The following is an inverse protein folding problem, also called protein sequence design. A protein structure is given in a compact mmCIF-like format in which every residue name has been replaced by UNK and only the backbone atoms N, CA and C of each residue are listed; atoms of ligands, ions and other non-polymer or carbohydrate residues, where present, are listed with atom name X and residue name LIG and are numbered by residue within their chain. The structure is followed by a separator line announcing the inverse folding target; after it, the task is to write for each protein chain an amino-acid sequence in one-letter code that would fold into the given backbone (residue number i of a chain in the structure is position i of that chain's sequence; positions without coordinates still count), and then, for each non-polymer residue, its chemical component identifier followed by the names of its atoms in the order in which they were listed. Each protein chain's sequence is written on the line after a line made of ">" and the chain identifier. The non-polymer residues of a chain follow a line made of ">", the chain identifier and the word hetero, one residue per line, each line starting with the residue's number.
data_IF_389581455762
#
_entry.id   IF_389581455762
#
_cell.length_a   1.000
_cell.length_b   1.000
_cell.length_c   1.000
_cell.angle_alpha   90.00
_cell.angle_beta   90.00
_cell.angle_gamma   90.00
#
_symmetry.space_group_name_H-M   'P 1'
#
loop_
_entity.id
_entity.type
_entity.pdbx_description
1 polymer ?
#
# COMPACT_ATOMS: atom_id res chain seq x y z
N UNK A 1 -30.70 -14.58 10.96
CA UNK A 1 -29.14 -14.99 10.18
C UNK A 1 -29.65 -15.11 8.92
N UNK A 2 -28.79 -14.23 8.24
CA UNK A 2 -28.86 -13.76 6.47
C UNK A 2 -28.43 -14.95 5.83
N UNK A 3 -29.52 -15.96 4.99
CA UNK A 3 -28.49 -17.13 4.32
C UNK A 3 -27.70 -16.43 2.85
N UNK A 4 -26.86 -16.18 3.48
CA UNK A 4 -25.77 -15.33 1.98
C UNK A 4 -25.21 -16.56 1.06
N UNK A 5 -25.59 -16.09 -0.13
CA UNK A 5 -24.72 -17.13 -0.65
C UNK A 5 -23.00 -17.17 -0.64
N UNK A 6 -22.77 -18.11 -0.09
CA UNK A 6 -21.10 -17.83 0.19
C UNK A 6 -20.42 -17.54 -1.50
N UNK A 7 -21.09 -17.18 -2.10
CA UNK A 7 -20.07 -16.75 -3.62
C UNK A 7 -20.60 -15.22 -3.52
N UNK A 8 -21.21 -14.89 -2.82
CA UNK A 8 -21.04 -12.96 -2.77
C UNK A 8 -20.71 -12.70 -1.39
N UNK A 9 -19.99 -13.52 -0.83
CA UNK A 9 -19.34 -13.23 0.66
C UNK A 9 -18.26 -12.03 0.68
N UNK A 10 -17.27 -12.33 -0.45
CA UNK A 10 -16.47 -11.10 -0.94
C UNK A 10 -17.05 -9.52 -1.01
N UNK A 11 -18.18 -9.23 -1.59
CA UNK A 11 -18.56 -8.11 -1.65
C UNK A 11 -19.23 -7.86 -0.58
N UNK A 12 -19.83 -8.73 0.54
CA UNK A 12 -20.33 -8.10 1.73
C UNK A 12 -19.30 -7.76 2.90
N UNK A 13 -18.28 -8.21 2.38
CA UNK A 13 -16.78 -7.97 3.79
C UNK A 13 -16.45 -7.32 2.95
N UNK A 14 -16.67 -6.21 1.70
CA UNK A 14 -15.75 -5.52 1.19
C UNK A 14 -16.76 -4.16 1.84
N UNK A 15 -17.85 -4.12 1.86
CA UNK A 15 -19.13 -3.14 1.84
C UNK A 15 -18.75 -3.01 3.46
N UNK A 16 -18.58 -4.33 4.43
CA UNK A 16 -18.80 -4.08 5.77
C UNK A 16 -17.67 -3.12 6.47
N UNK A 17 -16.71 -3.85 5.55
CA UNK A 17 -14.91 -3.26 6.24
C UNK A 17 -14.79 -1.96 5.87
N UNK A 18 -14.70 -1.54 4.82
CA UNK A 18 -15.19 -0.04 3.86
C UNK A 18 -16.55 0.12 4.70
N UNK A 19 -17.35 -0.02 4.99
CA UNK A 19 -18.91 0.96 5.58
C UNK A 19 -17.93 0.91 7.12
N UNK A 20 -17.49 0.26 7.73
CA UNK A 20 -16.94 0.57 9.35
C UNK A 20 -15.76 1.33 9.35
N UNK A 21 -14.30 1.12 8.20
CA UNK A 21 -13.82 2.08 8.20
C UNK A 21 -14.01 3.78 7.56
N UNK A 22 -15.32 3.62 7.07
CA UNK A 22 -15.88 5.16 6.80
C UNK A 22 -16.48 5.96 8.09
N UNK A 23 -16.93 5.02 8.44
CA UNK A 23 -17.33 5.50 10.18
C UNK A 23 -16.43 5.83 11.06
N UNK A 24 -15.33 4.94 10.82
CA UNK A 24 -14.26 5.22 11.73
C UNK A 24 -13.94 6.43 11.33
N UNK A 25 -13.73 6.58 10.16
CA UNK A 25 -13.24 7.86 9.83
C UNK A 25 -14.35 9.26 9.98
N UNK A 26 -15.34 9.13 9.91
CA UNK A 26 -16.14 10.21 10.00
C UNK A 26 -16.17 10.54 12.06
N UNK A 27 -15.97 9.29 12.19
CA UNK A 27 -16.23 9.50 14.40
C UNK A 27 -14.87 10.56 14.36
N UNK A 28 -13.54 9.85 14.04
CA UNK A 28 -12.32 10.78 14.07
C UNK A 28 -12.62 12.23 13.72
N UNK A 29 -12.83 12.69 12.02
CA UNK A 29 -13.43 14.11 11.83
C UNK A 29 -14.20 14.66 12.72
N UNK A 30 -15.77 14.16 13.02
CA UNK A 30 -16.80 15.38 13.50
C UNK A 30 -16.81 14.98 15.10
N UNK A 31 -16.37 13.82 15.88
CA UNK A 31 -16.23 13.42 17.12
C UNK A 31 -14.63 13.84 17.96
N UNK A 32 -13.82 13.61 17.12
CA UNK A 32 -12.53 13.73 18.01
C UNK A 32 -11.66 14.60 17.62
N UNK A 33 -11.65 15.61 16.15
CA UNK A 33 -10.86 16.46 16.08
C UNK A 33 -11.65 17.29 16.93
N UNK A 34 -13.05 17.74 17.58
CA UNK A 34 -13.45 18.56 17.98
C UNK A 34 -12.79 18.88 19.40
N UNK A 35 -11.06 18.88 19.07
CA UNK A 35 -10.20 19.74 20.31
C UNK A 35 -9.53 18.39 20.86
N UNK A 36 -9.07 17.39 21.08
CA UNK A 36 -8.17 16.69 21.78
C UNK A 36 -7.16 15.87 20.48
N UNK A 37 -5.69 16.11 21.04
CA UNK A 37 -4.47 15.34 20.81
C UNK A 37 -5.02 13.83 20.39
N UNK A 38 -5.76 13.16 19.64
CA UNK A 38 -6.05 12.01 19.63
C UNK A 38 -5.06 11.11 18.23
N UNK A 39 -5.08 10.22 19.06
CA UNK A 39 -3.85 9.03 18.57
C UNK A 39 -4.64 8.94 17.35
N UNK A 40 -4.28 8.62 15.95
CA UNK A 40 -4.91 8.69 14.45
C UNK A 40 -4.77 7.24 14.27
N UNK A 41 -5.98 6.38 15.10
CA UNK A 41 -6.19 4.83 15.04
C UNK A 41 -6.40 4.66 13.25
N UNK A 42 -6.81 5.49 12.75
CA UNK A 42 -7.49 5.12 11.31
C UNK A 42 -6.56 4.86 10.30
N UNK A 43 -5.35 4.92 11.07
CA UNK A 43 -4.20 4.42 10.08
C UNK A 43 -4.19 2.38 9.74
N UNK A 44 -4.17 2.22 11.38
CA UNK A 44 -4.45 0.53 10.80
C UNK A 44 -5.67 0.10 10.75
N UNK A 45 -6.48 0.54 10.77
CA UNK A 45 -7.75 0.67 10.30
C UNK A 45 -7.81 0.81 8.71
N UNK A 46 -7.26 1.53 8.25
CA UNK A 46 -7.12 1.41 6.73
C UNK A 46 -6.63 0.10 6.49
N UNK A 47 -5.35 -0.05 6.78
CA UNK A 47 -4.10 -1.69 6.51
C UNK A 47 -5.21 -2.78 6.86
N UNK A 48 -5.93 -2.73 7.96
CA UNK A 48 -6.65 -4.42 8.41
C UNK A 48 -7.60 -4.37 7.38
N UNK A 49 -8.39 -3.34 7.12
CA UNK A 49 -9.70 -3.07 5.79
C UNK A 49 -9.18 -3.87 4.29
N UNK A 50 -8.10 -3.46 4.21
CA UNK A 50 -6.85 -3.94 2.99
C UNK A 50 -6.95 -5.66 2.99
N UNK A 51 -6.32 -5.88 4.23
CA UNK A 51 -5.98 -7.11 4.44
C UNK A 51 -7.32 -8.11 4.40
N UNK A 52 -8.84 -7.69 5.32
CA UNK A 52 -10.16 -8.38 5.50
C UNK A 52 -10.41 -8.66 4.02
N UNK A 53 -10.59 -7.71 2.60
CA UNK A 53 -10.89 -7.80 1.70
C UNK A 53 -10.16 -8.10 0.91
N UNK A 54 -8.51 -7.95 0.86
CA UNK A 54 -7.89 -8.82 -0.43
C UNK A 54 -8.20 -10.33 -0.24
N UNK A 55 -8.29 -10.48 1.28
CA UNK A 55 -7.98 -12.12 1.69
C UNK A 55 -10.11 -12.93 0.95
N UNK A 56 -10.67 -12.10 2.09
CA UNK A 56 -12.40 -12.28 0.72
C UNK A 56 -12.31 -12.20 -0.12
N UNK A 57 -11.06 -11.53 -1.53
CA UNK A 57 -11.48 -11.66 -2.89
C UNK A 57 -10.22 -12.69 -3.09
N UNK A 58 -9.41 -12.80 -2.49
CA UNK A 58 -8.72 -14.12 -2.76
C UNK A 58 -9.47 -15.48 -2.58
N UNK A 59 -10.09 -15.49 -1.50
CA UNK A 59 -11.00 -16.78 -1.05
C UNK A 59 -12.00 -17.00 -2.63
N UNK A 60 -12.92 -15.70 -2.50
CA UNK A 60 -13.61 -15.76 -3.75
C UNK A 60 -13.39 -16.71 -4.97
N UNK A 61 -11.87 -16.02 -5.57
CA UNK A 61 -11.41 -16.30 -6.66
C UNK A 61 -10.96 -17.61 -6.54
N UNK A 62 -10.22 -18.45 -5.53
CA UNK A 62 -9.93 -19.33 -5.37
C UNK A 62 -11.40 -20.79 -5.47
N UNK A 63 -12.05 -20.36 -4.19
CA UNK A 63 -12.85 -21.48 -4.19
C UNK A 63 -14.49 -21.30 -5.04
N UNK A 64 -14.72 -19.88 -5.86
CA UNK A 64 -15.86 -19.81 -6.18
C UNK A 64 -15.94 -19.66 -8.01
N UNK A 65 -14.22 -19.38 -8.55
CA UNK A 65 -14.02 -18.79 -9.64
C UNK A 65 -13.29 -20.34 -10.70
N UNK A 66 -13.50 -20.17 -11.97
CA UNK A 66 -12.90 -20.90 -12.41
C UNK A 66 -11.14 -20.49 -13.17
N UNK A 67 -10.10 -21.51 -13.16
CA UNK A 67 -8.94 -20.98 -13.02
C UNK A 67 -8.69 -20.28 -14.31
N UNK A 68 -9.21 -20.56 -15.27
CA UNK A 68 -9.35 -20.32 -16.75
C UNK A 68 -9.95 -18.44 -17.16
N UNK A 69 -10.46 -17.90 -15.92
CA UNK A 69 -11.45 -17.22 -15.88
C UNK A 69 -10.30 -16.08 -15.16
N UNK A 70 -9.45 -16.52 -14.11
CA UNK A 70 -8.37 -15.53 -13.25
C UNK A 70 -7.44 -15.16 -14.15
N UNK A 71 -6.78 -13.99 -13.77
CA UNK A 71 -5.46 -13.01 -14.27
C UNK A 71 -4.29 -14.02 -13.41
N UNK A 72 -3.37 -13.77 -14.15
CA UNK A 72 -2.40 -14.42 -13.71
C UNK A 72 -1.99 -14.55 -12.66
N UNK A 73 -2.02 -12.86 -12.04
CA UNK A 73 -2.10 -12.69 -10.67
C UNK A 73 -2.84 -13.05 -9.64
N UNK A 74 -4.19 -13.24 -10.17
CA UNK A 74 -5.35 -13.51 -9.01
C UNK A 74 -4.90 -15.02 -8.89
N UNK A 75 -4.78 -15.98 -9.74
CA UNK A 75 -4.69 -17.35 -10.06
C UNK A 75 -3.37 -17.79 -8.96
N UNK A 76 -2.27 -16.48 -8.78
CA UNK A 76 -1.15 -17.10 -7.87
C UNK A 76 -1.64 -16.78 -6.63
N UNK A 77 -2.34 -15.92 -6.27
CA UNK A 77 -2.85 -15.38 -5.06
C UNK A 77 -4.13 -16.26 -4.82
N UNK A 78 -4.19 -16.76 -5.57
CA UNK A 78 -5.73 -17.61 -5.16
C UNK A 78 -6.23 -18.60 -3.70
N UNK A 79 -7.51 -18.64 -2.71
CA UNK A 79 -6.94 -18.95 -1.96
C UNK A 79 -8.00 -20.20 -1.75
N UNK A 80 -7.47 -21.51 -1.85
CA UNK A 80 -8.18 -23.14 -2.26
C UNK A 80 -9.15 -23.69 -1.23
N UNK A 81 -8.51 -23.18 0.49
CA UNK A 81 -9.21 -23.63 1.56
C UNK A 81 -9.27 -22.36 2.17
N UNK A 82 -10.44 -22.37 3.05
CA UNK A 82 -10.47 -21.87 4.17
C UNK A 82 -10.00 -22.08 5.18
N UNK A 83 -9.10 -20.34 5.42
CA UNK A 83 -8.21 -20.41 6.65
C UNK A 83 -8.83 -20.70 8.20
N UNK A 84 -8.36 -21.32 8.78
CA UNK A 84 -8.77 -21.39 10.47
C UNK A 84 -9.22 -20.40 10.93
N UNK A 85 -9.60 -19.71 11.75
CA UNK A 85 -9.77 -18.64 12.95
C UNK A 85 -8.40 -18.51 13.43
N UNK A 86 -7.71 -19.77 13.48
CA UNK A 86 -6.07 -19.05 14.10
C UNK A 86 -5.66 -18.30 12.68
N UNK A 87 -5.38 -19.01 11.76
CA UNK A 87 -4.75 -18.53 10.81
C UNK A 87 -5.16 -16.95 10.27
N UNK A 88 -6.24 -16.81 10.37
CA UNK A 88 -6.61 -15.51 10.13
C UNK A 88 -6.40 -14.06 10.97
N UNK A 89 -6.62 -14.77 12.20
CA UNK A 89 -5.98 -13.75 13.44
C UNK A 89 -4.89 -13.51 13.52
N UNK A 90 -3.75 -14.60 13.12
CA UNK A 90 -2.62 -14.37 12.79
C UNK A 90 -2.01 -13.47 11.37
N UNK A 91 -2.93 -13.41 10.16
CA UNK A 91 -2.42 -12.81 9.13
C UNK A 91 -2.96 -11.56 9.53
N UNK A 92 -4.10 -11.26 10.33
CA UNK A 92 -4.90 -9.58 10.21
C UNK A 92 -4.17 -9.15 11.74
N UNK A 93 -3.62 -9.92 12.18
CA UNK A 93 -3.02 -9.20 14.01
C UNK A 93 -1.32 -9.14 13.67
N UNK A 94 -1.04 -9.68 12.32
CA UNK A 94 0.88 -10.10 12.76
C UNK A 94 1.55 -8.29 12.85
N UNK A 95 2.34 -8.51 13.65
CA UNK A 95 3.33 -7.12 14.60
C UNK A 95 3.64 -7.16 13.66
N UNK A 96 4.01 -7.36 12.15
CA UNK A 96 5.21 -7.11 11.34
C UNK A 96 4.34 -5.64 10.29
N UNK A 97 3.43 -5.78 10.26
CA UNK A 97 2.26 -4.95 9.31
C UNK A 97 1.10 -4.36 10.16
N UNK A 98 0.56 -4.28 11.31
CA UNK A 98 -0.48 -4.10 11.97
C UNK A 98 -0.90 -2.99 12.00
N UNK A 99 0.21 -1.71 12.12
CA UNK A 99 0.27 -0.43 12.19
C UNK A 99 0.20 0.62 10.68
N UNK A 100 1.14 0.23 9.79
CA UNK A 100 1.28 1.31 8.57
C UNK A 100 1.54 0.03 7.65
N UNK A 101 1.19 -1.43 7.61
CA UNK A 101 1.65 -2.18 6.35
C UNK A 101 3.33 -2.53 6.16
N UNK A 102 3.70 -3.14 5.40
CA UNK A 102 3.40 -3.11 4.08
C UNK A 102 2.01 -4.20 3.78
N UNK A 103 1.10 -4.37 2.80
CA UNK A 103 0.16 -4.98 2.87
C UNK A 103 0.66 -6.18 2.29
N UNK A 104 0.18 -7.49 2.65
CA UNK A 104 0.92 -8.11 1.88
C UNK A 104 -0.32 -9.44 1.79
N UNK A 105 -0.43 -10.27 0.59
CA UNK A 105 -1.29 -11.27 0.37
C UNK A 105 -1.33 -12.23 1.61
N UNK A 106 -2.89 -13.34 1.80
CA UNK A 106 -2.81 -14.39 2.72
C UNK A 106 -1.67 -15.22 2.25
N UNK A 107 -1.54 -15.52 1.41
CA UNK A 107 -0.85 -16.72 0.67
C UNK A 107 0.79 -16.47 0.85
N UNK A 108 1.04 -15.39 0.39
CA UNK A 108 2.81 -14.71 0.80
C UNK A 108 2.77 -14.86 2.25
N UNK A 109 2.08 -14.69 3.36
CA UNK A 109 2.14 -14.62 4.58
C UNK A 109 2.17 -16.48 5.19
N UNK A 110 1.05 -16.57 5.12
CA UNK A 110 1.05 -18.38 5.52
C UNK A 110 2.00 -19.12 4.80
N UNK A 111 2.72 -18.67 3.29
CA UNK A 111 3.63 -19.57 2.78
C UNK A 111 5.35 -19.01 3.99
N UNK A 112 5.05 -17.97 4.45
CA UNK A 112 6.21 -17.50 5.22
C UNK A 112 6.72 -17.72 6.35
N UNK A 113 4.86 -17.97 6.99
CA UNK A 113 5.22 -18.42 8.56
C UNK A 113 5.26 -20.11 8.53
N UNK A 114 4.88 -20.83 7.58
CA UNK A 114 5.10 -22.42 7.46
C UNK A 114 6.46 -22.90 7.12
N UNK A 115 7.62 -21.29 7.03
CA UNK A 115 8.87 -21.79 5.87
C UNK A 115 9.13 -22.44 4.80
N UNK A 116 8.07 -22.34 3.77
CA UNK A 116 7.71 -22.96 2.57
C UNK A 116 8.22 -21.70 1.26
N UNK A 117 8.18 -20.74 2.09
CA UNK A 117 9.08 -19.27 0.87
C UNK A 117 9.86 -19.83 0.02
N UNK A 118 10.99 -20.59 0.61
CA UNK A 118 12.28 -21.12 -0.03
C UNK A 118 11.73 -22.62 -0.78
N UNK A 119 10.54 -22.72 -1.31
CA UNK A 119 10.59 -24.25 -1.38
C UNK A 119 9.67 -23.94 -2.97
N UNK A 120 9.26 -22.59 -2.73
CA UNK A 120 8.80 -22.03 -4.43
C UNK A 120 9.62 -21.17 -5.28
N UNK A 121 10.75 -20.26 -4.76
CA UNK A 121 11.97 -20.15 -5.37
C UNK A 121 12.59 -21.55 -5.96
N UNK A 122 12.28 -22.83 -5.70
CA UNK A 122 13.45 -23.82 -6.45
C UNK A 122 12.70 -24.34 -7.41
N UNK A 123 11.20 -24.02 -6.98
CA UNK A 123 10.10 -25.04 -8.08
C UNK A 123 10.32 -24.37 -9.40
N UNK A 124 10.30 -22.62 -9.72
CA UNK A 124 10.49 -21.77 -10.31
C UNK A 124 11.41 -21.72 -11.39
N UNK A 125 12.78 -22.29 -10.50
CA UNK A 125 13.90 -22.29 -11.42
C UNK A 125 14.32 -24.20 -11.73
N UNK A 126 13.76 -24.74 -11.58
CA UNK A 126 13.64 -26.17 -12.13
C UNK A 126 12.97 -26.25 -13.40
N UNK A 127 12.62 -25.53 -14.11
CA UNK A 127 12.32 -25.66 -15.54
C UNK A 127 13.44 -24.65 -16.29
N UNK A 128 14.77 -24.12 -15.80
CA UNK A 128 16.07 -24.07 -16.40
C UNK A 128 17.23 -24.45 -15.54
N UNK A 129 17.86 -24.99 -16.16
CA UNK A 129 19.37 -25.76 -15.35
C UNK A 129 20.11 -24.44 -15.42
N UNK A 130 20.02 -23.51 -14.02
CA UNK A 130 20.79 -22.64 -13.48
C UNK A 130 21.16 -23.03 -11.91
N UNK A 131 22.65 -23.11 -12.14
CA UNK A 131 23.84 -23.22 -10.95
C UNK A 131 23.12 -23.40 -9.68
N UNK A 132 23.11 -24.26 -8.93
CA UNK A 132 23.19 -24.80 -7.48
C UNK A 132 24.06 -23.92 -6.93
N UNK A 133 24.05 -22.87 -6.26
CA UNK A 133 24.72 -22.04 -5.16
C UNK A 133 24.15 -22.77 -4.13
N UNK A 134 24.76 -23.30 -3.13
CA UNK A 134 24.71 -23.70 -2.13
C UNK A 134 23.97 -22.14 -1.34
N UNK A 135 22.45 -22.75 -1.52
CA UNK A 135 22.00 -21.69 -0.72
C UNK A 135 21.52 -21.29 0.94
N UNK A 136 22.55 -20.60 1.17
CA UNK A 136 22.48 -20.58 2.72
C UNK A 136 21.61 -18.72 2.83
N UNK A 137 20.86 -18.99 4.14
CA UNK A 137 19.96 -18.14 4.30
C UNK A 137 20.42 -17.04 4.51
N UNK A 138 19.66 -15.80 3.29
CA UNK A 138 20.02 -14.36 3.28
C UNK A 138 20.43 -13.86 4.68
N UNK A 139 21.46 -13.22 5.33
CA UNK A 139 21.00 -12.46 6.07
C UNK A 139 20.67 -10.96 5.58
N UNK A 140 19.75 -10.81 6.38
CA UNK A 140 18.61 -9.47 6.60
C UNK A 140 19.26 -8.15 6.75
N UNK A 141 20.70 -8.46 7.78
CA UNK A 141 21.31 -7.40 8.30
C UNK A 141 21.60 -6.34 7.44
N UNK A 142 22.19 -6.36 6.32
CA UNK A 142 22.39 -5.47 5.30
C UNK A 142 21.57 -4.57 4.76
N UNK A 143 20.38 -5.39 4.21
CA UNK A 143 19.20 -4.74 3.54
C UNK A 143 18.24 -3.48 4.85
N UNK A 144 18.28 -4.40 6.32
CA UNK A 144 17.59 -3.82 7.55
C UNK A 144 18.72 -2.84 7.55
N UNK A 145 19.78 -2.40 7.81
CA UNK A 145 20.71 -1.42 8.07
C UNK A 145 20.59 -0.45 7.24
N UNK A 146 20.24 -0.79 5.65
CA UNK A 146 20.36 0.55 4.99
C UNK A 146 18.93 1.25 4.61
N UNK A 147 17.60 0.21 5.23
CA UNK A 147 16.66 0.36 5.42
C UNK A 147 16.63 1.68 6.37
N UNK A 148 17.17 1.44 7.66
CA UNK A 148 17.56 2.06 8.75
C UNK A 148 17.88 3.60 8.35
N UNK A 149 19.10 4.02 7.92
CA UNK A 149 20.00 4.94 7.50
C UNK A 149 18.52 5.49 6.86
N UNK A 150 17.81 4.81 5.58
CA UNK A 150 16.70 5.64 4.91
C UNK A 150 15.79 6.65 5.47
N UNK A 151 15.89 5.79 7.30
CA UNK A 151 14.78 6.13 7.93
C UNK A 151 15.13 7.13 8.41
N UNK A 152 16.67 7.11 9.03
CA UNK A 152 17.47 8.27 10.09
C UNK A 152 16.86 9.51 8.86
N UNK A 153 17.62 9.61 7.95
CA UNK A 153 17.65 10.50 6.96
C UNK A 153 16.31 11.32 6.48
N UNK A 154 15.26 10.45 6.58
CA UNK A 154 14.10 10.74 6.03
C UNK A 154 13.45 11.68 7.38
N UNK A 155 13.65 10.92 9.00
CA UNK A 155 13.21 11.53 9.89
C UNK A 155 14.32 12.74 10.37
N UNK A 156 15.17 12.99 10.04
CA UNK A 156 16.03 14.22 10.42
C UNK A 156 15.56 15.44 9.00
N UNK A 157 15.38 14.83 7.89
CA UNK A 157 14.37 15.71 6.53
C UNK A 157 13.37 16.19 7.31
N UNK A 158 12.64 15.22 7.48
CA UNK A 158 11.10 16.12 8.25
C UNK A 158 11.31 17.02 9.51
N UNK A 159 12.00 16.66 10.41
CA UNK A 159 11.97 17.10 11.20
C UNK A 159 12.73 18.67 11.43
N UNK A 160 13.19 18.85 10.25
CA UNK A 160 14.18 19.99 9.74
C UNK A 160 13.88 21.03 8.77
N UNK A 161 13.45 20.27 7.72
CA UNK A 161 12.85 21.25 6.50
C UNK A 161 11.25 21.70 6.59
N UNK A 162 10.73 20.16 7.10
CA UNK A 162 9.46 20.54 6.92
C UNK A 162 9.19 21.78 8.57
N UNK A 163 9.55 21.78 9.06
CA UNK A 163 9.84 23.11 9.97
C UNK A 163 9.88 24.81 9.67
N UNK A 164 10.98 24.34 8.69
CA UNK A 164 11.14 25.85 8.15
C UNK A 164 10.15 26.23 6.91
N UNK A 165 9.45 25.52 6.12
CA UNK A 165 8.40 25.43 5.48
C UNK A 165 7.26 25.16 5.91
N UNK A 166 6.55 25.02 6.47
CA UNK A 166 5.54 24.34 7.22
C UNK A 166 4.25 24.72 6.21
N UNK A 167 3.18 23.38 5.73
CA UNK A 167 2.59 23.51 5.19
C UNK A 167 1.19 24.54 5.37
N UNK A 168 0.82 24.60 7.26
CA UNK A 168 -0.29 25.46 7.55
C UNK A 168 0.04 26.61 7.04
N UNK A 169 1.53 27.54 6.99
CA UNK A 169 1.56 28.94 6.47
C UNK A 169 0.65 29.14 4.93
N UNK A 170 0.53 28.02 4.59
CA UNK A 170 -0.27 28.46 3.14
C UNK A 170 -1.49 28.73 2.98
N UNK A 171 -2.74 28.38 4.31
CA UNK A 171 -3.45 28.95 5.05
C UNK A 171 -3.39 30.24 5.53
N UNK A 172 -2.44 30.92 6.22
CA UNK A 172 -1.89 31.99 7.02
C UNK A 172 -2.54 32.96 5.98
N UNK A 173 -3.32 33.74 7.10
CA UNK A 173 -4.04 35.60 6.46
C UNK A 173 -3.13 36.43 6.11
N UNK A 174 -2.36 36.57 6.48
CA UNK A 174 -0.86 37.55 6.14
C UNK A 174 -0.41 36.82 4.99
N UNK A 175 -0.17 36.01 4.84
CA UNK A 175 0.38 35.17 3.55
C UNK A 175 -0.37 35.83 2.20
N UNK A 176 -1.39 35.15 2.98
CA UNK A 176 -2.65 35.07 1.74
C UNK A 176 -3.09 36.40 1.28
N UNK A 177 -3.12 37.37 1.94
CA UNK A 177 -3.46 38.76 1.38
C UNK A 177 -1.87 39.53 0.78
N UNK A 178 -0.82 38.95 1.18
CA UNK A 178 0.23 39.82 0.83
C UNK A 178 1.16 39.05 -0.41
N UNK A 179 1.32 37.61 -1.02
CA UNK A 179 1.88 37.24 -1.38
C UNK A 179 1.05 37.13 -2.96
N UNK A 180 1.77 37.15 -3.88
CA UNK A 180 1.46 37.41 -5.07
C UNK A 180 0.94 35.66 -5.76
N UNK A 181 0.11 35.11 -6.75
CA UNK A 181 -0.23 33.93 -6.85
C UNK A 181 0.98 33.02 -7.61
N UNK A 182 1.85 33.43 -7.74
CA UNK A 182 3.35 32.42 -8.17
C UNK A 182 4.51 32.05 -6.86
N UNK A 183 4.26 32.58 -5.80
CA UNK A 183 4.67 32.73 -4.72
C UNK A 183 3.65 31.89 -3.72
N UNK A 184 2.61 31.75 -4.10
CA UNK A 184 1.61 31.11 -3.37
C UNK A 184 1.87 29.64 -3.56
N UNK A 185 1.97 29.69 -5.29
CA UNK A 185 1.98 28.06 -6.02
C UNK A 185 2.98 27.38 -5.63
N UNK A 186 4.59 28.43 -5.67
CA UNK A 186 5.42 27.70 -5.32
C UNK A 186 5.89 27.63 -3.94
N UNK A 187 5.79 27.77 -2.85
CA UNK A 187 5.37 27.93 -1.41
C UNK A 187 4.77 26.72 -1.18
N UNK A 188 3.33 26.39 -1.79
CA UNK A 188 2.30 25.50 -1.89
C UNK A 188 3.30 24.10 -2.06
N UNK A 189 4.01 23.95 -3.63
CA UNK A 189 4.47 22.85 -4.00
C UNK A 189 5.67 22.21 -3.09
N UNK A 190 6.46 23.51 -2.71
CA UNK A 190 8.08 23.06 -1.96
C UNK A 190 7.38 22.67 -0.30
N UNK A 191 6.44 23.41 0.08
CA UNK A 191 5.87 22.79 1.77
C UNK A 191 5.37 21.20 1.44
N UNK A 192 4.68 21.22 0.57
CA UNK A 192 4.19 20.21 0.63
C UNK A 192 5.20 19.10 0.25
N UNK A 193 6.23 19.27 -0.40
CA UNK A 193 7.73 18.39 -0.80
C UNK A 193 8.07 18.31 0.54
N UNK A 194 8.35 19.51 1.43
CA UNK A 194 8.94 18.92 2.76
C UNK A 194 8.04 18.18 3.52
N UNK A 195 7.10 18.27 3.36
CA UNK A 195 5.99 17.25 4.07
C UNK A 195 6.34 15.84 3.99
N UNK A 196 6.78 15.60 2.62
CA UNK A 196 6.84 14.05 2.23
C UNK A 196 6.95 12.95 2.90
N UNK A 197 8.53 13.36 3.53
CA UNK A 197 8.96 12.50 4.08
C UNK A 197 8.94 11.64 5.53
N UNK A 198 7.74 12.84 5.92
CA UNK A 198 7.48 11.93 7.25
C UNK A 198 6.59 10.06 6.67
N UNK A 199 6.07 10.00 5.13
CA UNK A 199 6.11 8.74 4.76
C UNK A 199 6.92 7.88 4.48
N UNK A 200 7.87 8.47 3.86
CA UNK A 200 9.37 7.88 3.53
C UNK A 200 10.16 6.96 5.17
N UNK A 201 9.57 7.69 5.86
CA UNK A 201 10.06 7.18 6.93
C UNK A 201 9.32 6.29 7.85
N UNK A 202 8.08 6.53 7.65
CA UNK A 202 6.99 5.31 8.22
C UNK A 202 7.18 4.01 7.62
N UNK A 203 7.16 4.42 6.30
CA UNK A 203 6.91 3.22 5.34
C UNK A 203 7.98 2.49 5.24
N UNK A 204 9.35 3.00 5.03
CA UNK A 204 10.70 2.50 5.01
C UNK A 204 11.05 1.72 6.27
N UNK A 205 10.41 2.31 7.26
CA UNK A 205 10.72 1.58 8.72
C UNK A 205 9.48 -0.08 8.49
N UNK A 206 8.44 0.17 8.35
CA UNK A 206 7.63 -0.83 8.10
C UNK A 206 8.21 -1.79 7.56
N UNK A 207 8.58 -1.37 6.25
CA UNK A 207 9.63 -2.61 5.57
C UNK A 207 10.66 -2.99 6.04
N UNK A 208 11.70 -2.57 7.09
CA UNK A 208 13.02 -2.58 7.58
C UNK A 208 12.18 -3.59 8.65
N UNK A 209 11.00 -3.76 9.41
CA UNK A 209 10.70 -4.49 10.54
C UNK A 209 10.52 -6.21 9.85
N UNK A 210 9.81 -6.22 8.62
CA UNK A 210 9.06 -7.35 7.61
C UNK A 210 10.64 -7.84 7.51
N UNK A 211 11.81 -7.32 6.99
CA UNK A 211 12.68 -7.81 6.65
C UNK A 211 13.74 -8.34 7.76
N UNK A 212 13.53 -7.50 9.19
CA UNK A 212 14.09 -8.12 10.38
C UNK A 212 13.96 -9.51 10.54
N UNK A 213 12.48 -9.46 10.10
CA UNK A 213 12.00 -10.84 10.89
C UNK A 213 11.89 -11.85 9.46
N UNK A 214 12.63 -11.42 8.54
CA UNK A 214 13.20 -12.75 7.44
C UNK A 214 11.67 -12.78 6.26
N UNK A 215 10.78 -11.65 6.23
CA UNK A 215 9.94 -11.26 5.38
C UNK A 215 10.15 -10.31 4.44
N UNK A 216 10.10 -10.51 3.14
CA UNK A 216 10.34 -9.46 1.63
C UNK A 216 11.59 -10.11 1.38
N UNK A 217 12.22 -10.68 1.38
CA UNK A 217 13.18 -11.51 0.45
C UNK A 217 12.57 -12.41 -1.08
N UNK A 218 12.76 -11.59 -1.85
CA UNK A 218 12.60 -12.35 -3.28
C UNK A 218 13.31 -12.93 -4.09
N UNK A 219 14.33 -13.29 -3.81
CA UNK A 219 15.16 -14.00 -4.64
C UNK A 219 16.75 -13.39 -4.45
N UNK A 220 17.66 -13.97 -5.40
CA UNK A 220 18.75 -13.71 -5.53
C UNK A 220 18.59 -12.84 -7.50
N UNK A 221 20.15 -11.54 -7.77
CA UNK A 221 20.24 -11.43 -8.63
C UNK A 221 21.18 -12.34 -9.81
N UNK A 222 21.10 -12.01 -10.96
CA UNK A 222 22.14 -12.82 -11.61
C UNK A 222 23.87 -12.62 -11.22
N UNK A 223 23.73 -11.52 -10.00
CA UNK A 223 24.96 -11.58 -9.44
C UNK A 223 25.28 -12.17 -7.89
N UNK A 224 24.41 -12.70 -7.91
CA UNK A 224 24.22 -13.40 -6.46
C UNK A 224 23.79 -12.46 -5.08
N UNK A 225 23.28 -11.22 -5.29
CA UNK A 225 23.06 -10.54 -4.50
C UNK A 225 21.37 -10.63 -4.13
N UNK A 226 21.27 -10.61 -2.76
CA UNK A 226 20.15 -10.73 -2.20
C UNK A 226 18.95 -9.82 -2.37
N UNK A 227 17.96 -9.98 -2.72
CA UNK A 227 16.83 -8.67 -2.87
C UNK A 227 15.45 -8.77 -2.01
N UNK A 228 15.34 -7.72 -1.17
CA UNK A 228 14.47 -7.50 -0.23
C UNK A 228 13.75 -6.70 -0.45
N UNK A 229 13.09 -6.24 -1.37
CA UNK A 229 12.14 -5.32 -1.72
C UNK A 229 10.85 -6.29 -1.92
N UNK A 230 10.24 -7.65 -2.11
CA UNK A 230 9.37 -8.47 -2.53
C UNK A 230 7.92 -7.41 -1.69
N UNK A 231 7.77 -6.92 -0.77
CA UNK A 231 6.99 -6.42 -0.23
C UNK A 231 6.88 -4.69 0.18
N UNK A 232 7.98 -4.25 -0.27
CA UNK A 232 7.85 -2.28 -0.37
C UNK A 232 7.16 -1.72 -0.92
N UNK A 233 6.34 -0.86 -0.14
CA UNK A 233 5.82 0.20 -0.39
C UNK A 233 6.33 1.13 -0.99
N UNK A 234 7.61 1.66 -1.16
CA UNK A 234 8.10 3.05 -1.88
C UNK A 234 9.27 2.36 -2.80
N UNK A 235 9.51 3.29 -3.71
CA UNK A 235 10.40 3.65 -4.16
C UNK A 235 10.90 5.08 -4.46
N UNK A 236 11.78 5.71 -3.47
CA UNK A 236 11.87 6.71 -3.13
C UNK A 236 12.39 7.59 -4.87
N UNK A 237 13.62 7.16 -4.93
CA UNK A 237 14.06 7.66 -6.01
C UNK A 237 13.30 7.60 -7.56
N UNK A 238 12.78 6.68 -7.45
CA UNK A 238 11.48 6.56 -8.92
C UNK A 238 10.32 7.60 -8.41
N UNK A 239 9.78 8.12 -7.36
CA UNK A 239 9.11 9.18 -6.96
C UNK A 239 9.85 10.34 -7.21
N UNK A 240 10.82 10.46 -6.67
CA UNK A 240 11.79 11.75 -6.36
C UNK A 240 11.88 12.47 -8.14
N UNK A 241 12.47 11.69 -8.70
CA UNK A 241 12.40 11.85 -10.20
C UNK A 241 11.56 10.92 -11.40
N UNK A 242 10.36 11.14 -11.01
CA UNK A 242 9.45 10.59 -12.00
C UNK A 242 9.23 12.35 -13.00
N UNK A 243 8.71 11.14 -13.83
CA UNK A 243 8.68 12.41 -15.44
C UNK A 243 7.34 12.43 -15.91
N UNK A 244 6.44 11.53 -15.01
CA UNK A 244 4.73 11.54 -15.49
C UNK A 244 4.26 10.88 -13.39
N UNK A 245 2.77 11.19 -13.78
CA UNK A 245 1.95 10.99 -12.98
C UNK A 245 2.22 9.09 -12.71
N UNK A 246 1.71 8.71 -13.79
CA UNK A 246 2.24 7.47 -13.48
C UNK A 246 3.02 6.86 -13.36
N UNK A 247 4.27 7.07 -12.94
CA UNK A 247 5.28 6.70 -12.58
C UNK A 247 5.33 6.93 -11.41
N UNK A 248 5.24 8.13 -10.69
CA UNK A 248 4.88 8.55 -9.35
C UNK A 248 3.77 7.95 -8.88
N UNK A 249 2.34 7.01 -9.05
CA UNK A 249 1.57 6.52 -8.65
C UNK A 249 2.15 4.80 -8.77
N UNK A 250 3.01 4.75 -9.91
CA UNK A 250 3.53 3.28 -9.74
C UNK A 250 4.24 2.50 -8.88
N UNK A 251 5.29 3.91 -7.95
CA UNK A 251 6.18 3.49 -6.95
C UNK A 251 5.69 4.44 -5.38
N UNK A 252 4.59 4.84 -5.67
CA UNK A 252 3.79 5.62 -3.88
C UNK A 252 3.02 4.66 -3.43
N UNK A 253 3.06 4.18 -2.24
CA UNK A 253 2.14 3.34 -1.56
C UNK A 253 1.80 1.74 -2.54
N UNK A 254 2.75 1.38 -2.94
CA UNK A 254 2.56 0.17 -3.56
C UNK A 254 2.00 -1.18 -3.72
N UNK A 255 1.59 -1.39 -2.39
CA UNK A 255 0.89 -2.34 -1.83
C UNK A 255 -0.65 -1.64 -1.85
N UNK A 256 -0.40 -0.65 -1.62
CA UNK A 256 -2.11 -0.18 -1.82
C UNK A 256 -2.74 -0.12 -3.16
N UNK A 257 -1.80 0.29 -4.02
CA UNK A 257 -1.85 0.24 -5.38
C UNK A 257 -2.22 -0.73 -5.91
N UNK A 258 -1.40 -1.86 -5.94
CA UNK A 258 -1.93 -3.75 -5.60
C UNK A 258 -3.05 -3.44 -5.50
N UNK A 259 -3.59 -3.20 -4.36
CA UNK A 259 -4.47 -3.88 -3.38
C UNK A 259 -6.04 -3.69 -4.28
N UNK A 260 -5.67 -2.06 -4.64
CA UNK A 260 -6.92 -1.48 -5.12
C UNK A 260 -7.02 -1.66 -6.75
N UNK A 261 -6.32 -2.22 -7.56
CA UNK A 261 -6.07 -3.11 -8.90
C UNK A 261 -6.45 -4.10 -8.38
N UNK A 262 -6.29 -4.87 -7.52
CA UNK A 262 -6.99 -6.52 -7.57
C UNK A 262 -8.32 -5.98 -6.71
N UNK A 263 -8.93 -5.55 -6.17
CA UNK A 263 -10.18 -5.21 -5.38
C UNK A 263 -11.14 -4.76 -5.87
N UNK A 264 -10.78 -3.26 -6.74
CA UNK A 264 -11.62 -2.55 -7.99
C UNK A 264 -11.13 -2.50 -9.35
N UNK A 265 -9.90 -2.20 -10.24
CA UNK A 265 -10.03 -2.07 -11.59
C UNK A 265 -9.95 -2.95 -12.57
N UNK A 266 -9.54 -4.23 -11.56
CA UNK A 266 -9.21 -5.57 -12.65
C UNK A 266 -10.95 -6.00 -12.33
N UNK A 267 -11.93 -5.52 -11.91
CA UNK A 267 -13.31 -5.94 -11.05
C UNK A 267 -14.38 -5.27 -11.80
N UNK A 268 -13.68 -4.07 -11.98
CA UNK A 268 -14.77 -3.01 -12.51
C UNK A 268 -15.29 -3.35 -13.87
N UNK A 269 -16.50 -3.49 -14.25
CA UNK A 269 -17.14 -3.35 -15.96
C UNK A 269 -16.91 -2.08 -16.45
N UNK A 270 -17.07 -1.06 -15.86
CA UNK A 270 -17.27 0.48 -16.38
C UNK A 270 -16.55 1.15 -15.95
N UNK A 271 -15.60 2.20 -16.40
CA UNK A 271 -14.44 2.92 -16.32
C UNK A 271 -13.78 2.42 -14.91
N UNK A 272 -12.96 1.29 -15.17
CA UNK A 272 -11.90 0.86 -13.98
C UNK A 272 -11.21 2.33 -13.46
N UNK A 273 -10.88 2.96 -14.05
CA UNK A 273 -9.66 4.28 -13.55
C UNK A 273 -10.50 4.79 -12.38
N UNK A 274 -12.25 5.26 -12.93
CA UNK A 274 -12.84 6.40 -12.25
C UNK A 274 -13.12 5.73 -10.99
N UNK A 275 -13.59 4.63 -11.24
CA UNK A 275 -13.52 3.64 -9.96
C UNK A 275 -12.81 3.22 -8.88
N UNK A 276 -11.62 3.20 -9.43
CA UNK A 276 -10.51 2.85 -8.57
C UNK A 276 -10.08 4.24 -7.53
N UNK A 277 -9.73 5.55 -8.53
CA UNK A 277 -9.83 6.48 -7.86
C UNK A 277 -10.56 7.34 -6.63
N UNK A 278 -12.25 6.76 -7.19
CA UNK A 278 -12.97 6.90 -5.90
C UNK A 278 -13.19 5.73 -5.27
N UNK A 279 -12.66 4.70 -5.00
CA UNK A 279 -12.69 4.16 -4.49
C UNK A 279 -11.20 4.40 -3.12
N UNK A 280 -10.11 4.76 -3.62
CA UNK A 280 -8.85 5.31 -2.74
C UNK A 280 -9.22 6.58 -2.39
N UNK A 281 -10.23 7.91 -3.06
CA UNK A 281 -11.09 8.57 -2.09
C UNK A 281 -11.21 8.34 -0.87
N UNK A 282 -12.71 7.19 -0.82
CA UNK A 282 -13.34 6.63 0.14
C UNK A 282 -12.49 5.75 1.22
N UNK A 283 -11.20 5.53 0.72
CA UNK A 283 -10.24 4.49 1.57
C UNK A 283 -9.26 5.50 2.48
N UNK A 284 -9.42 6.84 1.91
CA UNK A 284 -8.13 7.49 2.55
C UNK A 284 -9.25 8.59 3.66
N UNK A 285 -10.73 8.34 3.15
CA UNK A 285 -11.43 8.75 3.88
C UNK A 285 -12.83 10.32 3.55
N UNK A 286 -13.21 10.97 4.58
CA UNK A 286 -14.26 11.70 4.08
C UNK A 286 -13.97 13.46 4.06
N UNK A 287 -12.62 13.64 4.17
CA UNK A 287 -11.95 15.13 3.79
C UNK A 287 -12.06 15.48 2.53
N UNK A 288 -12.44 16.54 2.10
CA UNK A 288 -12.75 16.64 0.85
C UNK A 288 -11.77 16.94 0.41
N UNK A 289 -10.64 17.67 0.57
CA UNK A 289 -9.51 17.29 -0.18
C UNK A 289 -9.19 15.70 -0.96
N UNK A 290 -8.96 14.86 -0.10
CA UNK A 290 -8.88 13.32 -0.82
C UNK A 290 -10.12 13.38 -2.13
N UNK A 291 -11.29 14.12 -2.25
CA UNK A 291 -11.94 13.39 -3.40
C UNK A 291 -11.43 14.20 -4.38
N UNK A 292 -10.89 15.42 -4.25
CA UNK A 292 -10.48 16.53 -4.99
C UNK A 292 -9.56 16.04 -5.37
N UNK A 293 -8.30 15.17 -5.18
CA UNK A 293 -7.04 15.01 -5.31
C UNK A 293 -6.67 13.72 -6.43
N UNK A 294 -8.02 13.02 -5.33
CA UNK A 294 -8.42 11.39 -6.89
C UNK A 294 -9.10 11.98 -7.80
N UNK A 295 -10.26 12.89 -8.17
CA UNK A 295 -10.45 13.47 -9.33
C UNK A 295 -9.82 14.12 -10.24
N UNK A 296 -8.56 14.85 -9.84
CA UNK A 296 -7.91 15.21 -10.46
C UNK A 296 -6.46 14.24 -10.77
N UNK A 297 -6.37 12.80 -10.09
CA UNK A 297 -5.77 11.84 -10.50
C UNK A 297 -6.11 11.05 -11.34
N UNK A 298 -7.51 11.16 -11.80
CA UNK A 298 -8.51 10.41 -12.83
C UNK A 298 -8.08 11.48 -13.93
N UNK A 299 -8.01 12.52 -14.03
CA UNK A 299 -8.14 13.86 -14.97
C UNK A 299 -6.52 13.31 -15.64
N UNK A 300 -5.29 13.54 -14.90
CA UNK A 300 -4.15 13.63 -15.25
C UNK A 300 -3.88 11.96 -16.26
N UNK A 301 -4.68 10.53 -15.43
CA UNK A 301 -4.64 9.36 -16.07
C UNK A 301 -4.88 9.49 -17.20
N UNK A 302 -6.24 9.77 -17.60
CA UNK A 302 -6.89 9.90 -18.96
C UNK A 302 -6.21 10.70 -20.05
N UNK A 303 -5.86 11.80 -19.52
CA UNK A 303 -5.19 12.58 -20.05
C UNK A 303 -3.85 12.04 -20.67
N UNK A 304 -2.98 11.44 -19.94
CA UNK A 304 -1.86 10.75 -20.28
C UNK A 304 -1.96 9.59 -21.39
N UNK A 305 -2.74 8.81 -21.18
CA UNK A 305 -3.43 7.49 -22.48
C UNK A 305 -3.92 7.76 -23.14
N UNK A 306 -4.19 9.07 -23.56
CA UNK A 306 -4.69 10.03 -25.07
C UNK A 306 -3.64 10.25 -25.88
N UNK A 307 -2.35 10.91 -25.14
CA UNK A 307 -1.33 11.04 -25.74
C UNK A 307 0.01 9.51 -26.13
N UNK A 308 -0.34 8.70 -25.47
CA UNK A 308 0.30 7.65 -26.05
C UNK A 308 -0.22 6.79 -27.63
N UNK A 309 -1.49 7.41 -27.89
CA UNK A 309 -1.89 6.84 -29.09
C UNK A 309 -1.71 7.87 -30.33
#
# INVERSE_FOLDING_TARGET
>A
MIIIGVENMHKYCFVFALGYLTVCQISRVYIFDYGQYSADFSGPMMIITQKITSLAYEIHDGMFRKEEELTPSQRCLAVRRMPSLLEYLSYNCNFMGILAGPLCSYKDYITFIEGRSYQLTQSEANGKEEIKYEQTDPSPNIAVAQKLVVCGLSLLFHMTVSKTLPVEYNIDDHFRATASLPVRVIYLYLSLMAARPKYYFAWTLADAINNAAGFGFRGYDKKGVAHWDSISNLRILHIEFSTSFKMFLDNWNIQTALWLKRVCYERASFSPTIQTFILSAIWHGVYPGYYLTFLTGVLMTLAARTKEH
#
